data_IF_563393205335
#
_entry.id   IF_563393205335
#
_cell.length_a   1.000
_cell.length_b   1.000
_cell.length_c   1.000
_cell.angle_alpha   90.00
_cell.angle_beta   90.00
_cell.angle_gamma   90.00
#
_symmetry.space_group_name_H-M   'P 1'
#
loop_
_entity.id
_entity.type
_entity.pdbx_description
1 polymer ?
#
# COMPACT_ATOMS: atom_id res chain seq x y z
N UNK A 1 -17.02 -0.93 -22.28
CA UNK A 1 -15.67 0.42 -21.97
C UNK A 1 -16.68 0.93 -21.51
N UNK A 2 -16.56 2.24 -20.22
CA UNK A 2 -17.17 2.77 -19.63
C UNK A 2 -17.57 4.47 -20.54
N UNK A 3 -18.48 5.02 -20.24
CA UNK A 3 -18.62 6.35 -20.55
C UNK A 3 -18.07 7.62 -19.92
N UNK A 4 -18.44 7.16 -18.18
CA UNK A 4 -18.05 7.75 -17.01
C UNK A 4 -18.14 6.97 -16.04
N UNK A 5 -16.88 7.46 -15.24
CA UNK A 5 -16.38 6.70 -13.70
C UNK A 5 -16.33 7.57 -12.66
N UNK A 6 -16.68 7.26 -11.75
CA UNK A 6 -16.68 8.17 -10.21
C UNK A 6 -15.26 8.01 -9.99
N UNK A 7 -14.30 9.04 -9.87
CA UNK A 7 -13.07 8.11 -8.89
C UNK A 7 -13.30 8.69 -7.44
N UNK A 8 -13.38 7.70 -6.55
CA UNK A 8 -14.00 7.81 -4.94
C UNK A 8 -12.75 7.85 -3.87
N UNK A 9 -12.10 8.97 -4.78
CA UNK A 9 -10.54 9.20 -4.07
C UNK A 9 -10.37 10.94 -3.95
N UNK A 10 -9.16 11.40 -3.46
CA UNK A 10 -8.52 12.44 -3.49
C UNK A 10 -6.81 12.27 -4.04
N UNK A 11 -6.09 13.60 -4.06
CA UNK A 11 -5.08 13.84 -3.75
C UNK A 11 -4.12 13.14 -5.26
N UNK A 12 -2.67 12.78 -5.11
CA UNK A 12 -2.16 12.45 -6.15
C UNK A 12 -3.17 11.62 -6.94
N UNK A 13 -3.72 9.95 -6.05
CA UNK A 13 -3.89 8.49 -6.33
C UNK A 13 -5.46 9.30 -7.52
N UNK A 14 -6.57 10.23 -7.08
CA UNK A 14 -7.46 11.12 -7.90
C UNK A 14 -6.94 11.29 -9.22
N UNK A 15 -5.71 11.85 -9.57
CA UNK A 15 -5.12 12.59 -10.29
C UNK A 15 -4.45 11.66 -10.99
N UNK A 16 -3.98 10.70 -10.66
CA UNK A 16 -3.13 9.42 -11.60
C UNK A 16 -4.95 8.60 -12.09
N UNK A 17 -5.62 8.14 -11.57
CA UNK A 17 -7.07 7.45 -11.66
C UNK A 17 -7.50 8.21 -13.29
N UNK A 18 -7.62 10.14 -12.59
CA UNK A 18 -8.65 10.61 -13.79
C UNK A 18 -7.32 10.95 -15.24
N UNK A 19 -5.91 11.21 -14.88
CA UNK A 19 -5.52 10.64 -16.22
C UNK A 19 -5.56 9.11 -17.19
N UNK A 20 -5.65 8.27 -16.42
CA UNK A 20 -5.86 6.37 -17.06
C UNK A 20 -7.37 6.76 -17.61
N UNK A 21 -8.46 7.33 -17.29
CA UNK A 21 -9.53 7.31 -17.39
C UNK A 21 -9.81 8.58 -18.65
N UNK A 22 -9.42 9.01 -18.69
CA UNK A 22 -8.80 10.37 -19.81
C UNK A 22 -8.06 9.51 -20.83
N UNK A 23 -6.92 8.93 -20.49
CA UNK A 23 -6.22 8.30 -22.29
C UNK A 23 -6.89 7.14 -22.62
N UNK A 24 -8.61 6.29 -21.51
CA UNK A 24 -8.97 5.77 -22.30
C UNK A 24 -10.14 6.27 -22.62
N UNK A 25 -10.38 7.61 -22.92
CA UNK A 25 -11.25 8.48 -23.57
C UNK A 25 -12.74 8.42 -22.67
N UNK A 26 -12.46 8.15 -21.49
CA UNK A 26 -13.73 8.03 -20.74
C UNK A 26 -14.09 9.26 -19.35
N UNK A 27 -15.24 9.89 -19.42
CA UNK A 27 -15.34 11.03 -18.81
C UNK A 27 -15.13 10.72 -17.08
N UNK A 28 -14.46 11.43 -16.36
CA UNK A 28 -13.47 11.79 -15.35
C UNK A 28 -14.88 12.29 -14.62
N UNK A 29 -15.61 12.15 -13.33
CA UNK A 29 -15.91 12.25 -11.93
C UNK A 29 -15.45 12.71 -11.16
N UNK A 30 -14.72 13.55 -10.41
CA UNK A 30 -14.12 13.54 -9.21
C UNK A 30 -15.19 13.91 -7.90
N UNK A 31 -14.99 13.29 -6.72
CA UNK A 31 -15.74 13.75 -5.36
C UNK A 31 -14.40 14.68 -4.85
N UNK A 32 -15.22 15.33 -4.07
CA UNK A 32 -14.03 16.58 -3.29
C UNK A 32 -14.88 16.97 -1.83
N UNK A 33 -14.28 16.70 -0.98
CA UNK A 33 -14.60 17.75 0.38
C UNK A 33 -14.53 19.10 0.36
N UNK A 34 -15.00 20.23 1.22
CA UNK A 34 -14.78 21.46 1.42
C UNK A 34 -13.50 21.49 0.84
N UNK A 35 -12.45 20.92 1.93
CA UNK A 35 -11.15 21.14 2.05
C UNK A 35 -10.77 21.20 0.64
N UNK A 36 -10.98 19.97 -0.08
CA UNK A 36 -10.32 19.57 -1.56
C UNK A 36 -10.51 20.76 -2.72
N UNK A 37 -11.62 21.96 -2.52
CA UNK A 37 -12.49 22.29 -3.16
C UNK A 37 -11.39 23.03 -4.70
N UNK A 38 -9.95 23.29 -4.34
CA UNK A 38 -9.45 23.64 -5.64
C UNK A 38 -8.17 22.61 -5.69
N UNK A 39 -8.36 21.66 -5.26
CA UNK A 39 -7.52 20.67 -5.67
C UNK A 39 -7.34 20.14 -6.83
N UNK A 40 -6.19 19.76 -7.04
CA UNK A 40 -5.76 19.53 -8.54
C UNK A 40 -6.39 18.31 -9.39
N UNK A 41 -7.05 17.64 -8.78
CA UNK A 41 -8.13 16.33 -9.61
C UNK A 41 -9.14 16.75 -9.19
N UNK A 42 -9.89 17.91 -8.74
CA UNK A 42 -10.72 18.79 -9.03
C UNK A 42 -11.00 19.68 -10.30
N UNK A 43 -10.18 20.12 -10.66
CA UNK A 43 -9.31 20.94 -11.50
C UNK A 43 -9.48 20.16 -13.30
N UNK A 44 -8.63 18.70 -12.99
CA UNK A 44 -8.71 18.03 -13.88
C UNK A 44 -10.05 16.96 -14.82
N UNK A 45 -10.59 16.78 -13.80
CA UNK A 45 -11.74 16.01 -13.75
C UNK A 45 -13.18 16.95 -14.97
N UNK A 46 -13.39 16.29 -15.72
CA UNK A 46 -14.53 16.27 -16.44
C UNK A 46 -16.02 17.23 -15.62
N UNK A 47 -16.05 16.71 -14.72
CA UNK A 47 -17.27 17.30 -13.29
C UNK A 47 -16.21 16.85 -11.99
N UNK A 48 -17.28 17.46 -11.08
CA UNK A 48 -16.77 17.60 -9.81
C UNK A 48 -17.72 17.48 -8.92
N UNK A 49 -17.95 16.74 -7.82
CA UNK A 49 -19.34 16.43 -6.93
C UNK A 49 -18.69 16.95 -5.73
N UNK A 50 -19.11 17.83 -4.64
CA UNK A 50 -19.06 18.00 -3.48
C UNK A 50 -19.41 16.97 -2.68
N UNK A 51 -18.72 16.20 -1.67
CA UNK A 51 -19.63 15.51 -1.18
C UNK A 51 -19.52 15.49 0.47
N UNK A 52 -19.12 16.40 1.33
CA UNK A 52 -19.37 17.11 2.47
C UNK A 52 -18.79 17.79 3.14
N UNK A 53 -18.42 18.17 4.05
CA UNK A 53 -17.69 18.84 4.91
C UNK A 53 -16.18 18.20 4.71
N UNK A 54 -15.31 18.76 5.34
CA UNK A 54 -13.85 18.75 5.56
C UNK A 54 -13.14 16.76 6.25
N UNK A 55 -14.15 17.06 7.23
CA UNK A 55 -13.46 15.55 7.91
C UNK A 55 -13.77 14.57 6.92
N UNK A 56 -12.72 13.18 7.10
CA UNK A 56 -12.95 12.22 5.57
C UNK A 56 -14.53 11.38 6.55
N UNK A 57 -15.05 11.42 7.38
CA UNK A 57 -15.46 10.52 8.09
C UNK A 57 -17.04 11.07 7.44
N UNK A 58 -17.18 12.06 7.40
CA UNK A 58 -18.54 12.94 6.82
C UNK A 58 -18.52 13.41 5.15
N UNK A 59 -17.48 12.94 4.43
CA UNK A 59 -17.42 12.92 3.40
C UNK A 59 -16.69 11.79 2.56
N UNK A 60 -15.44 11.61 2.00
CA UNK A 60 -14.82 10.14 1.41
C UNK A 60 -14.96 8.69 2.32
N UNK A 61 -15.49 8.45 3.57
CA UNK A 61 -16.11 7.62 4.09
C UNK A 61 -17.07 7.23 4.65
N UNK A 62 -18.16 8.42 3.94
CA UNK A 62 -19.54 8.41 3.88
C UNK A 62 -20.23 7.58 2.34
N UNK A 63 -20.59 6.32 2.82
CA UNK A 63 -20.97 5.75 1.36
C UNK A 63 -21.98 6.17 0.84
N UNK A 64 -23.17 6.55 1.24
CA UNK A 64 -24.42 7.23 0.74
C UNK A 64 -23.69 8.21 -0.07
N UNK A 65 -23.22 9.46 0.21
CA UNK A 65 -22.91 10.47 -0.19
C UNK A 65 -22.18 10.26 -1.47
N UNK A 66 -20.97 9.28 -1.70
CA UNK A 66 -19.93 8.79 -3.06
C UNK A 66 -20.70 8.34 -3.71
N UNK A 67 -21.93 7.19 -3.44
CA UNK A 67 -22.90 6.41 -4.39
C UNK A 67 -24.00 7.69 -5.00
N UNK A 68 -24.72 8.83 -4.35
CA UNK A 68 -25.35 9.26 -4.22
C UNK A 68 -24.36 11.00 -5.84
N UNK A 69 -23.43 10.80 -5.25
CA UNK A 69 -22.46 11.73 -6.06
C UNK A 69 -22.18 10.77 -7.76
N UNK A 70 -22.35 9.48 -7.47
CA UNK A 70 -22.01 8.74 -9.25
C UNK A 70 -23.58 8.83 -9.75
N UNK A 71 -24.83 8.63 -9.04
CA UNK A 71 -26.11 8.04 -9.64
C UNK A 71 -26.37 9.90 -10.08
N UNK A 72 -26.07 10.74 -9.75
CA UNK A 72 -26.53 11.80 -9.86
C UNK A 72 -25.97 12.86 -11.10
N UNK A 73 -24.71 11.99 -10.99
CA UNK A 73 -23.65 12.19 -12.11
C UNK A 73 -23.72 11.44 -13.69
N UNK A 74 -24.36 10.47 -13.36
CA UNK A 74 -24.76 8.94 -14.29
C UNK A 74 -23.83 8.42 -14.50
N UNK A 75 -22.58 8.00 -13.32
CA UNK A 75 -21.50 7.28 -13.56
C UNK A 75 -21.92 6.01 -14.19
N UNK A 76 -21.01 4.84 -14.81
CA UNK A 76 -21.35 3.72 -14.82
C UNK A 76 -20.45 2.57 -13.98
N UNK A 77 -19.38 3.50 -13.45
CA UNK A 77 -18.87 2.37 -12.81
C UNK A 77 -17.84 3.76 -11.14
N UNK A 78 -17.28 3.12 -10.35
CA UNK A 78 -16.66 3.38 -9.59
C UNK A 78 -15.06 3.16 -9.46
N UNK A 79 -13.82 4.15 -9.26
CA UNK A 79 -13.07 3.75 -8.86
C UNK A 79 -12.57 4.43 -7.51
N UNK A 80 -11.92 3.21 -6.52
CA UNK A 80 -11.80 3.78 -5.06
C UNK A 80 -10.25 3.73 -4.92
N UNK A 81 -9.47 4.02 -5.79
CA UNK A 81 -7.97 4.49 -5.94
C UNK A 81 -7.19 3.24 -4.40
N UNK A 82 -7.18 4.12 -3.33
CA UNK A 82 -6.30 3.40 -2.54
C UNK A 82 -7.03 3.50 -1.11
N UNK A 83 -6.62 3.37 0.01
CA UNK A 83 -7.25 4.05 1.38
C UNK A 83 -8.86 4.16 1.32
N UNK A 84 -9.56 4.98 2.18
CA UNK A 84 -10.74 5.22 2.45
C UNK A 84 -11.70 4.40 2.30
N UNK A 85 -12.45 3.99 1.05
CA UNK A 85 -13.20 2.90 0.96
C UNK A 85 -13.08 2.17 0.10
N UNK A 86 -11.61 1.68 0.14
CA UNK A 86 -10.83 0.86 -1.26
C UNK A 86 -11.20 -0.30 -1.01
N UNK A 87 -11.07 -0.79 0.53
CA UNK A 87 -11.40 -2.13 0.76
C UNK A 87 -12.58 -2.40 1.68
N UNK A 88 -13.88 -1.86 1.47
CA UNK A 88 -15.25 -1.73 2.43
C UNK A 88 -15.92 -2.54 1.72
N UNK A 89 -16.07 -3.19 1.94
CA UNK A 89 -16.72 -4.72 1.27
C UNK A 89 -18.58 -4.16 1.39
N UNK A 90 -18.81 -3.38 2.41
CA UNK A 90 -20.30 -2.62 2.18
C UNK A 90 -20.25 -1.31 1.41
N UNK A 91 -19.30 -0.68 0.46
CA UNK A 91 -19.30 0.15 -0.05
C UNK A 91 -19.48 -1.06 -1.89
N UNK A 92 -18.66 -2.11 -1.73
CA UNK A 92 -18.78 -2.91 -3.33
C UNK A 92 -20.28 -3.03 -3.20
N UNK A 93 -20.98 -3.35 -2.35
CA UNK A 93 -22.34 -3.80 -2.21
C UNK A 93 -23.41 -2.61 -2.43
N UNK A 94 -23.18 -1.53 -2.02
CA UNK A 94 -23.69 -0.56 -2.02
C UNK A 94 -23.40 -0.17 -3.73
N UNK A 95 -22.56 -0.13 -4.31
CA UNK A 95 -22.03 0.38 -5.57
C UNK A 95 -23.11 -0.47 -6.79
N UNK A 96 -22.95 -2.09 -6.15
CA UNK A 96 -23.79 -3.09 -7.26
C UNK A 96 -25.03 -3.11 -6.75
N UNK A 97 -25.72 -2.63 -5.83
CA UNK A 97 -27.32 -2.46 -5.28
C UNK A 97 -27.83 -0.71 -6.14
N UNK A 98 -26.96 -0.09 -6.54
CA UNK A 98 -27.09 1.47 -7.42
C UNK A 98 -26.73 0.93 -8.91
N UNK A 99 -26.36 -0.33 -9.50
CA UNK A 99 -25.75 -0.59 -10.91
C UNK A 99 -24.79 0.06 -11.46
N UNK A 100 -24.20 0.13 -9.51
CA UNK A 100 -22.96 0.61 -10.32
C UNK A 100 -21.52 -0.21 -10.60
N UNK A 101 -20.55 -0.07 -11.40
CA UNK A 101 -19.43 -1.10 -11.44
C UNK A 101 -18.42 -0.58 -10.50
N UNK A 102 -17.88 -1.59 -9.17
CA UNK A 102 -17.08 -1.35 -8.50
C UNK A 102 -15.70 -1.89 -9.33
N UNK A 103 -14.63 -0.74 -9.35
CA UNK A 103 -13.56 -1.17 -9.91
C UNK A 103 -12.52 -1.58 -9.18
N UNK A 104 -12.69 -3.03 -8.68
CA UNK A 104 -11.76 -3.65 -8.15
C UNK A 104 -12.07 -5.33 -7.51
N UNK A 105 -11.49 -5.63 -6.33
CA UNK A 105 -12.27 -7.30 -6.10
C UNK A 105 -13.67 -7.06 -5.85
N UNK A 106 -14.07 -8.03 -6.07
CA UNK A 106 -15.63 -8.45 -5.05
C UNK A 106 -15.69 -8.11 -3.91
N UNK A 107 -16.75 -7.66 -3.23
CA UNK A 107 -17.68 -7.81 -1.67
C UNK A 107 -16.79 -9.17 -1.01
N UNK A 108 -17.14 -10.29 -1.18
CA UNK A 108 -16.70 -11.53 -0.66
C UNK A 108 -15.26 -11.87 -0.70
N UNK A 109 -14.42 -11.64 -1.37
CA UNK A 109 -13.17 -11.63 -1.93
C UNK A 109 -12.47 -10.63 -0.67
N UNK A 110 -13.16 -9.35 -0.72
CA UNK A 110 -12.97 -8.45 -0.15
C UNK A 110 -13.09 -8.74 1.66
N UNK A 111 -14.14 -9.41 2.27
CA UNK A 111 -14.50 -9.78 3.18
C UNK A 111 -13.52 -11.14 3.59
N UNK A 112 -13.15 -12.11 2.80
CA UNK A 112 -12.64 -13.26 3.24
C UNK A 112 -10.91 -12.75 3.50
N UNK A 113 -10.26 -12.10 2.91
CA UNK A 113 -8.98 -11.35 2.81
C UNK A 113 -9.00 -10.41 3.86
N UNK A 114 -10.24 -9.62 4.08
CA UNK A 114 -9.57 -8.92 5.61
C UNK A 114 -9.98 -9.56 6.77
N UNK A 115 -10.46 -10.61 7.06
CA UNK A 115 -10.66 -11.81 8.11
C UNK A 115 -9.03 -12.43 7.91
N UNK A 116 -8.44 -11.80 9.10
CA UNK A 116 -7.12 -12.71 9.35
C UNK A 116 -6.92 -13.81 9.46
N UNK A 117 -7.99 -14.50 9.98
CA UNK A 117 -7.98 -15.99 10.49
C UNK A 117 -8.47 -17.17 9.00
N UNK A 118 -9.26 -16.23 8.38
CA UNK A 118 -9.97 -17.03 7.47
C UNK A 118 -9.01 -16.71 5.90
N UNK A 119 -8.77 -15.78 6.05
CA UNK A 119 -7.30 -15.58 4.97
C UNK A 119 -5.94 -16.39 5.08
N UNK A 120 -6.01 -16.45 6.27
CA UNK A 120 -4.75 -17.76 6.54
C UNK A 120 -5.27 -19.11 6.51
N UNK A 121 -6.45 -19.41 6.59
CA UNK A 121 -7.09 -20.92 6.36
C UNK A 121 -7.11 -21.36 4.61
N UNK A 122 -7.36 -20.21 3.74
CA UNK A 122 -7.59 -19.91 2.42
C UNK A 122 -6.36 -20.44 2.06
N UNK A 123 -5.07 -19.15 2.55
CA UNK A 123 -4.02 -19.31 1.94
C UNK A 123 -3.15 -20.62 2.07
N UNK A 124 -3.39 -21.35 3.65
CA UNK A 124 -3.24 -22.64 3.67
C UNK A 124 -3.63 -23.50 2.81
N UNK A 125 -5.00 -23.45 2.71
CA UNK A 125 -5.18 -24.12 1.86
C UNK A 125 -4.86 -24.28 0.04
N UNK A 126 -4.31 -23.08 -0.55
CA UNK A 126 -3.71 -22.93 -1.36
C UNK A 126 -2.32 -23.05 -1.44
N UNK A 127 -1.79 -23.69 -0.73
CA UNK A 127 -0.31 -24.13 -0.12
C UNK A 127 0.67 -23.12 -0.14
N UNK A 128 -0.09 -21.81 0.33
CA UNK A 128 0.98 -20.71 0.58
C UNK A 128 2.01 -20.88 1.35
N UNK A 129 3.14 -20.92 2.02
CA UNK A 129 3.92 -20.37 3.44
C UNK A 129 3.18 -19.33 4.22
N UNK A 130 2.56 -19.90 5.83
CA UNK A 130 2.02 -19.15 6.57
C UNK A 130 3.26 -18.89 7.74
N UNK A 131 3.04 -17.66 8.11
CA UNK A 131 4.19 -18.07 9.35
C UNK A 131 3.59 -18.61 10.60
N UNK A 132 4.79 -19.79 10.93
CA UNK A 132 4.57 -20.16 11.83
C UNK A 132 3.63 -20.03 13.40
N UNK A 133 2.70 -20.46 13.65
CA UNK A 133 1.70 -19.57 14.87
C UNK A 133 0.57 -20.42 15.22
N UNK A 134 0.09 -19.85 16.09
CA UNK A 134 -1.86 -20.29 16.03
C UNK A 134 -2.53 -20.25 14.94
N UNK A 135 -3.48 -21.35 14.99
CA UNK A 135 -4.53 -21.44 13.80
C UNK A 135 -5.60 -20.31 13.60
N UNK A 136 -5.78 -19.85 15.21
CA UNK A 136 -6.78 -18.48 15.37
C UNK A 136 -6.73 -17.98 16.47
N UNK A 137 -7.75 -17.18 16.81
CA UNK A 137 -7.40 -16.65 18.25
C UNK A 137 -7.34 -17.65 19.60
N UNK A 138 -6.40 -17.21 20.62
CA UNK A 138 -6.38 -18.27 21.53
C UNK A 138 -5.88 -17.62 22.81
N UNK A 139 -6.22 -18.17 24.05
CA UNK A 139 -5.83 -17.58 25.17
C UNK A 139 -4.63 -17.71 25.62
N UNK A 140 -3.93 -17.23 26.66
CA UNK A 140 -2.67 -16.88 27.31
C UNK A 140 -2.14 -18.31 26.96
N UNK A 141 -2.40 -19.41 27.78
CA UNK A 141 -2.02 -20.56 28.30
C UNK A 141 -1.72 -21.42 26.73
N UNK A 142 -2.72 -21.53 25.90
CA UNK A 142 -2.27 -22.27 24.55
C UNK A 142 -1.33 -21.53 23.83
N UNK A 143 -1.12 -19.90 23.86
CA UNK A 143 -0.45 -19.31 23.02
C UNK A 143 1.35 -19.50 23.75
N UNK A 144 1.17 -20.01 25.60
CA UNK A 144 2.47 -20.36 25.72
C UNK A 144 2.90 -21.33 25.81
N UNK A 145 1.87 -22.98 25.35
CA UNK A 145 2.40 -23.43 24.76
C UNK A 145 2.73 -24.08 23.31
N UNK A 146 2.15 -23.23 22.51
CA UNK A 146 2.81 -22.76 21.15
C UNK A 146 4.04 -22.38 20.85
N UNK A 147 4.09 -21.29 21.72
CA UNK A 147 5.28 -20.45 21.75
C UNK A 147 6.51 -21.10 22.63
N UNK A 148 6.75 -22.20 23.12
CA UNK A 148 7.48 -22.83 23.26
C UNK A 148 7.72 -24.02 22.39
N UNK A 149 6.43 -24.81 21.41
CA UNK A 149 7.32 -25.70 20.17
C UNK A 149 7.55 -24.66 18.95
N UNK A 150 7.53 -23.36 18.73
CA UNK A 150 7.85 -22.45 17.65
C UNK A 150 8.97 -21.99 17.91
N UNK A 151 9.63 -21.83 19.12
CA UNK A 151 10.33 -20.95 19.60
C UNK A 151 10.19 -19.34 19.54
N UNK A 152 11.17 -18.83 20.96
CA UNK A 152 11.04 -17.16 21.16
C UNK A 152 11.90 -17.10 19.73
N UNK A 153 11.80 -15.80 19.60
CA UNK A 153 11.12 -14.77 19.79
C UNK A 153 9.82 -15.35 18.91
N UNK A 154 8.48 -14.49 19.52
CA UNK A 154 7.32 -14.74 19.10
C UNK A 154 6.14 -13.44 19.21
N UNK A 155 5.39 -12.86 17.98
CA UNK A 155 4.69 -11.91 17.83
C UNK A 155 3.18 -12.18 18.53
N UNK A 156 2.71 -11.58 19.77
CA UNK A 156 1.36 -11.23 19.94
C UNK A 156 0.78 -10.18 19.19
N UNK A 157 -0.46 -10.55 18.56
CA UNK A 157 -0.91 -9.83 17.54
C UNK A 157 -2.50 -10.00 17.74
N UNK A 158 -3.10 -8.48 17.37
CA UNK A 158 -4.75 -8.90 17.48
C UNK A 158 -5.22 -9.35 16.65
N UNK A 159 -6.68 -9.89 16.34
CA UNK A 159 -7.01 -11.00 15.42
C UNK A 159 -7.85 -9.38 14.53
N UNK A 160 -8.18 -8.17 15.33
CA UNK A 160 -8.96 -7.61 14.58
C UNK A 160 -8.04 -6.08 14.63
N UNK A 161 -8.13 -5.44 13.31
CA UNK A 161 -7.56 -4.04 13.25
C UNK A 161 -5.95 -4.50 12.36
N UNK A 162 -5.24 -3.54 12.59
CA UNK A 162 -4.12 -3.08 11.23
C UNK A 162 -3.26 -2.03 11.77
N UNK A 163 -2.06 -1.72 11.03
CA UNK A 163 -1.09 -0.51 11.15
C UNK A 163 -0.28 -0.85 12.54
N UNK A 164 0.01 -2.03 13.01
CA UNK A 164 0.76 -2.02 14.30
C UNK A 164 -0.06 -1.85 15.47
N UNK A 165 -0.87 -2.14 15.88
CA UNK A 165 -2.02 -1.94 17.29
C UNK A 165 -2.11 -3.01 17.63
N UNK A 166 -2.13 -3.22 18.81
CA UNK A 166 -2.08 -4.50 19.39
C UNK A 166 -1.33 -5.46 19.26
N UNK A 167 -0.14 -5.25 19.01
CA UNK A 167 1.38 -5.97 18.23
C UNK A 167 2.43 -5.77 19.61
N UNK A 168 3.27 -6.92 19.79
CA UNK A 168 4.04 -7.39 21.05
C UNK A 168 4.71 -8.43 20.86
N UNK A 169 6.50 -7.85 20.59
CA UNK A 169 7.46 -9.23 20.54
C UNK A 169 8.11 -9.63 21.59
N UNK A 170 7.55 -10.75 21.73
CA UNK A 170 7.85 -11.47 23.04
C UNK A 170 9.17 -12.18 22.89
N UNK A 171 10.20 -11.76 23.72
CA UNK A 171 11.63 -12.64 23.66
C UNK A 171 11.80 -13.88 24.58
N UNK A 172 10.67 -13.95 25.91
CA UNK A 172 11.00 -15.43 26.53
C UNK A 172 9.51 -15.28 27.38
N UNK A 173 9.58 -16.57 27.92
CA UNK A 173 8.06 -16.84 28.42
C UNK A 173 7.57 -16.21 28.87
N UNK A 174 8.45 -15.57 30.22
CA UNK A 174 8.36 -14.88 31.35
C UNK A 174 7.69 -13.45 30.55
N UNK A 175 7.69 -13.23 29.74
CA UNK A 175 7.25 -11.98 29.19
C UNK A 175 6.08 -12.25 28.21
N UNK A 176 5.53 -13.38 28.47
CA UNK A 176 4.26 -13.87 27.39
C UNK A 176 2.92 -13.17 27.98
N UNK A 177 2.69 -13.20 29.17
CA UNK A 177 1.69 -12.95 30.17
C UNK A 177 1.29 -11.64 30.18
N UNK A 178 2.43 -10.77 30.46
CA UNK A 178 2.65 -9.52 30.47
C UNK A 178 2.44 -8.44 28.84
N UNK A 179 2.72 -9.05 28.06
CA UNK A 179 2.87 -8.86 26.63
C UNK A 179 1.30 -9.33 26.39
N UNK A 180 0.20 -10.48 26.47
CA UNK A 180 -0.80 -10.79 26.20
C UNK A 180 -1.77 -9.42 27.00
N UNK A 181 -1.67 -9.32 28.28
CA UNK A 181 -2.72 -8.54 28.85
C UNK A 181 -2.23 -7.41 28.23
N UNK A 182 -1.21 -6.60 27.94
CA UNK A 182 -1.19 -5.11 27.54
C UNK A 182 -2.04 -5.16 25.91
N UNK A 183 -1.58 -6.14 24.97
CA UNK A 183 -2.00 -6.35 23.78
C UNK A 183 -3.33 -6.34 23.59
N UNK A 184 -4.24 -7.23 24.50
CA UNK A 184 -5.50 -7.32 24.80
C UNK A 184 -6.47 -5.61 25.14
N UNK A 185 -5.68 -5.51 25.88
CA UNK A 185 -6.28 -3.96 26.51
C UNK A 185 -6.13 -2.95 25.81
N UNK A 186 -5.36 -2.86 24.71
CA UNK A 186 -4.80 -2.05 23.45
C UNK A 186 -5.96 -2.39 22.17
N UNK A 187 -5.78 -3.66 22.15
CA UNK A 187 -6.84 -4.15 20.96
C UNK A 187 -8.34 -3.76 20.77
N UNK A 188 -8.51 -4.80 22.30
CA UNK A 188 -10.18 -3.51 23.04
C UNK A 188 -10.68 -2.50 23.00
N UNK A 189 -9.12 -1.60 23.44
CA UNK A 189 -9.44 0.00 23.29
C UNK A 189 -9.84 0.51 21.90
N UNK A 190 -8.92 -0.24 20.95
CA UNK A 190 -9.14 0.34 19.42
C UNK A 190 -9.90 -0.05 18.32
N UNK A 191 -10.16 -1.39 18.60
CA UNK A 191 -11.03 -2.11 17.86
C UNK A 191 -12.58 -2.71 18.91
N UNK A 192 -12.65 -2.68 19.82
CA UNK A 192 -13.22 -3.87 20.32
C UNK A 192 -13.41 -4.74 20.38
N UNK A 193 -12.53 -5.32 20.09
CA UNK A 193 -12.05 -6.89 19.89
C UNK A 193 -10.65 -7.34 20.41
N UNK A 194 -10.67 -7.43 21.82
CA UNK A 194 -9.54 -8.10 22.34
C UNK A 194 -8.91 -9.51 22.36
N UNK A 195 -9.48 -9.99 21.19
CA UNK A 195 -8.85 -11.29 20.79
C UNK A 195 -7.68 -11.50 20.16
N UNK A 196 -6.45 -12.31 20.55
CA UNK A 196 -5.66 -12.68 20.12
C UNK A 196 -4.60 -13.79 19.74
N UNK A 197 -4.01 -13.61 18.80
CA UNK A 197 -2.88 -14.63 18.06
C UNK A 197 -1.61 -14.98 18.65
N UNK A 198 -0.78 -15.72 18.22
CA UNK A 198 0.46 -15.20 17.86
C UNK A 198 1.06 -16.42 16.82
N UNK A 199 2.64 -15.74 16.78
CA UNK A 199 3.37 -15.83 15.41
C UNK A 199 4.97 -16.26 15.86
N UNK A 200 5.43 -16.92 14.80
CA UNK A 200 6.73 -16.42 14.81
C UNK A 200 7.55 -15.01 14.48
N UNK A 201 8.05 -14.38 15.44
CA UNK A 201 8.75 -13.21 15.19
C UNK A 201 10.14 -13.56 14.30
N UNK A 202 9.95 -13.13 12.77
CA UNK A 202 10.69 -13.14 11.86
C UNK A 202 11.46 -11.86 12.14
N UNK A 203 12.79 -11.79 12.51
CA UNK A 203 13.74 -10.95 12.78
C UNK A 203 15.22 -11.65 12.81
N UNK A 204 16.00 -10.81 11.67
CA UNK A 204 15.37 -9.78 10.76
C UNK A 204 14.69 -9.67 9.82
N UNK A 205 13.45 -9.25 8.98
CA UNK A 205 12.26 -9.42 8.24
C UNK A 205 12.49 -9.02 6.77
N UNK A 206 12.36 -8.57 5.86
CA UNK A 206 11.81 -8.11 4.75
C UNK A 206 10.21 -8.18 3.99
N UNK A 207 9.84 -7.41 3.93
CA UNK A 207 8.97 -7.15 3.73
C UNK A 207 9.03 -7.05 2.24
N UNK A 208 8.30 -8.13 1.14
CA UNK A 208 8.43 -8.54 -0.08
C UNK A 208 6.81 -8.50 -0.91
N UNK A 209 6.45 -8.12 -1.78
CA UNK A 209 4.69 -8.60 -2.01
C UNK A 209 5.09 -8.81 -3.45
N UNK A 210 3.92 -9.36 -3.94
CA UNK A 210 3.85 -9.82 -5.60
C UNK A 210 2.71 -8.81 -5.50
N UNK A 211 2.83 -8.56 -6.77
CA UNK A 211 1.58 -7.45 -7.55
C UNK A 211 0.87 -8.56 -8.35
N UNK A 212 -0.51 -8.34 -8.52
CA UNK A 212 -1.64 -9.49 -9.28
C UNK A 212 -2.28 -8.42 -9.84
N UNK A 213 -2.92 -8.73 -11.12
CA UNK A 213 -3.89 -8.60 -12.24
C UNK A 213 -5.01 -9.82 -12.20
N UNK A 214 -6.21 -9.96 -11.98
CA UNK A 214 -6.62 -11.13 -12.45
C UNK A 214 -7.95 -10.14 -13.21
N UNK A 215 -8.41 -11.84 -14.21
CA UNK A 215 -9.26 -11.00 -14.86
C UNK A 215 -11.15 -12.05 -14.82
N UNK A 216 -12.08 -11.45 -15.51
CA UNK A 216 -13.09 -12.44 -14.99
C UNK A 216 -13.25 -13.69 -15.64
N UNK A 217 -12.23 -13.88 -16.84
CA UNK A 217 -12.15 -15.27 -17.28
C UNK A 217 -11.47 -16.60 -16.52
N UNK A 218 -10.47 -16.03 -15.29
CA UNK A 218 -9.82 -16.20 -14.79
C UNK A 218 -8.19 -16.10 -15.57
N UNK A 219 -7.94 -15.78 -16.20
CA UNK A 219 -6.84 -14.83 -16.40
C UNK A 219 -5.45 -14.41 -15.03
N UNK A 220 -4.45 -15.04 -14.92
CA UNK A 220 -3.87 -14.30 -14.22
C UNK A 220 -2.52 -13.80 -14.67
N UNK A 221 -1.92 -12.58 -14.26
CA UNK A 221 -1.10 -11.56 -14.37
C UNK A 221 -0.10 -11.60 -13.39
N UNK A 222 1.14 -11.95 -13.01
CA UNK A 222 1.84 -11.54 -11.64
C UNK A 222 3.07 -10.53 -12.59
N UNK A 223 3.09 -9.39 -12.15
CA UNK A 223 3.68 -8.13 -12.30
C UNK A 223 5.02 -8.14 -11.22
N UNK A 224 5.50 -9.18 -10.66
CA UNK A 224 6.57 -9.14 -9.91
C UNK A 224 6.54 -8.83 -9.11
N UNK A 225 7.67 -8.97 -7.28
CA UNK A 225 7.69 -8.46 -6.67
C UNK A 225 8.63 -6.87 -6.19
N UNK A 226 7.63 -6.46 -5.00
CA UNK A 226 8.26 -5.02 -4.77
C UNK A 226 8.64 -5.45 -3.07
N UNK A 227 9.78 -4.75 -3.32
CA UNK A 227 10.84 -4.09 -2.02
C UNK A 227 10.23 -2.98 -0.74
N UNK A 228 9.55 -3.58 -0.12
CA UNK A 228 8.66 -2.71 0.90
C UNK A 228 9.74 -2.33 2.27
N UNK A 229 11.15 -2.77 2.87
CA UNK A 229 11.05 -2.62 3.87
C UNK A 229 11.83 -1.61 4.59
N UNK A 230 11.83 -0.84 4.01
CA UNK A 230 12.17 0.72 4.16
C UNK A 230 10.94 1.35 5.00
N UNK A 231 10.96 1.17 6.19
CA UNK A 231 9.43 1.73 6.76
C UNK A 231 9.88 2.21 8.00
N UNK A 232 8.57 3.17 8.61
CA UNK A 232 8.50 3.39 9.96
C UNK A 232 7.19 3.17 10.59
N UNK A 233 7.32 2.08 11.85
CA UNK A 233 6.06 1.87 12.35
C UNK A 233 4.78 1.25 11.24
N UNK A 234 5.40 0.39 10.68
CA UNK A 234 4.52 0.06 9.42
C UNK A 234 4.24 0.58 8.26
N UNK A 235 4.66 2.29 8.47
CA UNK A 235 4.47 2.69 6.62
C UNK A 235 5.75 2.99 6.23
N UNK A 236 5.60 2.33 5.01
CA UNK A 236 6.43 2.32 3.86
C UNK A 236 7.02 3.76 3.36
N UNK A 237 8.35 4.10 3.33
CA UNK A 237 8.73 4.93 3.18
C UNK A 237 9.45 5.31 1.84
N UNK A 238 10.33 3.93 1.40
CA UNK A 238 11.13 3.70 0.33
C UNK A 238 10.96 2.03 -0.23
N UNK A 239 10.10 1.91 -1.45
CA UNK A 239 10.00 0.84 -1.92
C UNK A 239 10.57 0.80 -3.42
N UNK A 240 11.43 -0.53 -4.05
CA UNK A 240 12.03 -0.85 -4.75
C UNK A 240 11.58 -1.67 -5.65
N UNK A 241 11.78 -1.93 -7.03
CA UNK A 241 11.48 -3.50 -7.52
C UNK A 241 12.42 -3.16 -9.22
N UNK A 242 12.92 -4.53 -9.13
CA UNK A 242 12.87 -6.30 -8.03
C UNK A 242 13.91 -6.06 -6.79
N UNK A 243 13.43 -7.00 -6.10
CA UNK A 243 13.87 -6.65 -4.64
C UNK A 243 15.07 -7.33 -5.00
N UNK A 244 16.37 -6.62 -4.02
CA UNK A 244 17.79 -7.01 -3.77
C UNK A 244 18.24 -8.11 -3.10
N UNK A 245 17.10 -9.01 -2.68
CA UNK A 245 17.50 -10.20 -1.77
C UNK A 245 16.72 -11.66 -1.97
N UNK A 246 15.79 -11.39 -3.60
CA UNK A 246 15.47 -12.21 -3.78
C UNK A 246 16.23 -12.78 -5.24
N UNK A 247 16.53 -14.38 -5.23
CA UNK A 247 17.22 -14.76 -6.66
C UNK A 247 15.81 -14.96 -7.35
N UNK A 248 16.39 -15.78 -8.52
CA UNK A 248 15.06 -15.81 -9.65
C UNK A 248 14.66 -17.46 -9.03
N UNK A 249 15.15 -18.14 -8.37
CA UNK A 249 13.86 -19.53 -8.00
C UNK A 249 13.36 -18.96 -6.45
N UNK A 250 13.65 -18.30 -5.96
CA UNK A 250 13.05 -17.94 -4.60
C UNK A 250 11.82 -16.87 -5.41
N UNK A 251 11.99 -16.30 -6.16
CA UNK A 251 10.91 -15.44 -7.09
C UNK A 251 9.84 -16.07 -7.70
N UNK A 252 10.33 -17.24 -8.17
CA UNK A 252 9.40 -17.75 -9.04
C UNK A 252 8.56 -18.68 -8.39
N UNK A 253 9.01 -19.01 -7.15
CA UNK A 253 8.61 -20.27 -5.67
C UNK A 253 7.56 -18.81 -5.08
N UNK A 254 7.77 -17.70 -5.01
CA UNK A 254 6.50 -16.76 -4.41
C UNK A 254 5.75 -16.18 -5.41
N UNK A 255 5.67 -16.38 -7.11
CA UNK A 255 4.87 -15.64 -7.97
C UNK A 255 3.94 -17.01 -7.98
N UNK A 256 4.59 -18.12 -7.99
CA UNK A 256 3.35 -19.58 -8.23
C UNK A 256 2.59 -19.67 -6.92
N UNK A 257 3.57 -19.20 -5.84
CA UNK A 257 2.33 -19.11 -4.68
C UNK A 257 0.95 -18.81 -4.53
N UNK A 258 1.54 -17.13 -5.57
CA UNK A 258 -0.12 -16.32 -4.91
C UNK A 258 -0.99 -16.36 -6.64
N UNK A 259 -0.11 -16.95 -7.63
CA UNK A 259 -0.79 -17.85 -8.68
C UNK A 259 -1.67 -18.76 -8.04
N UNK A 260 -1.13 -19.70 -7.47
CA UNK A 260 -2.00 -20.90 -6.37
C UNK A 260 -3.36 -20.01 -5.96
N UNK A 261 -2.87 -19.54 -5.43
CA UNK A 261 -3.79 -18.56 -4.47
C UNK A 261 -5.15 -18.00 -4.97
N UNK A 262 -4.93 -16.62 -5.83
CA UNK A 262 -5.52 -16.13 -6.87
C UNK A 262 -6.65 -17.45 -7.63
N UNK A 263 -5.98 -18.18 -7.77
CA UNK A 263 -7.38 -19.14 -8.12
C UNK A 263 -8.11 -19.92 -7.64
N UNK A 264 -7.55 -20.63 -6.24
CA UNK A 264 -8.35 -20.75 -4.75
C UNK A 264 -9.36 -19.66 -4.71
N UNK A 265 -8.90 -18.43 -4.40
CA UNK A 265 -10.27 -17.79 -3.56
C UNK A 265 -10.96 -16.93 -4.92
N UNK A 266 -10.30 -17.55 -5.99
CA UNK A 266 -11.35 -16.54 -7.60
C UNK A 266 -11.35 -15.07 -7.40
N UNK A 267 -9.70 -14.91 -7.12
CA UNK A 267 -9.58 -13.03 -7.08
C UNK A 267 -9.61 -12.56 -8.48
N UNK A 268 -10.36 -11.42 -8.29
CA UNK A 268 -10.33 -10.54 -9.95
C UNK A 268 -9.67 -9.13 -9.42
N UNK A 269 -9.50 -8.34 -10.55
CA UNK A 269 -8.93 -6.98 -10.63
C UNK A 269 -7.38 -7.25 -9.89
N UNK A 270 -6.94 -5.98 -9.40
CA UNK A 270 -5.41 -5.89 -8.89
C UNK A 270 -5.76 -6.11 -7.60
N UNK A 271 -4.19 -6.69 -7.08
CA UNK A 271 -4.29 -6.77 -5.86
C UNK A 271 -2.60 -6.88 -5.41
N UNK A 272 -1.91 -7.37 -3.83
CA UNK A 272 -1.10 -7.59 -3.65
C UNK A 272 -0.82 -8.45 -2.64
N UNK A 273 -0.28 -9.50 -2.71
CA UNK A 273 -0.28 -10.56 -1.94
C UNK A 273 1.20 -9.91 -0.73
N UNK A 274 1.30 -9.94 0.18
CA UNK A 274 2.43 -9.38 0.97
C UNK A 274 2.71 -10.81 1.85
N UNK A 275 4.54 -10.28 2.33
CA UNK A 275 5.14 -11.69 2.58
C UNK A 275 6.47 -11.02 3.19
N UNK A 276 6.55 -12.19 4.80
CA UNK A 276 7.75 -11.28 5.03
C UNK A 276 8.87 -12.46 4.81
N UNK A 277 10.00 -12.18 4.25
CA UNK A 277 11.06 -12.87 3.78
C UNK A 277 11.92 -12.96 4.81
N UNK A 278 12.86 -14.32 5.33
CA UNK A 278 13.57 -14.25 6.28
C UNK A 278 14.45 -14.61 5.99
N UNK A 279 16.24 -14.63 7.17
CA UNK A 279 16.91 -14.57 6.41
C UNK A 279 17.86 -15.87 5.83
N UNK A 280 17.16 -17.18 5.82
CA UNK A 280 17.30 -18.00 5.15
C UNK A 280 16.53 -18.73 3.47
N UNK A 281 15.88 -17.25 3.25
CA UNK A 281 15.21 -17.08 2.19
C UNK A 281 14.14 -17.54 2.27
N UNK A 282 13.70 -18.44 3.46
CA UNK A 282 12.37 -18.46 3.62
C UNK A 282 10.84 -17.60 3.69
N UNK A 283 9.80 -17.45 2.98
CA UNK A 283 9.30 -15.97 2.70
C UNK A 283 7.88 -16.85 3.06
N UNK A 284 6.81 -15.79 4.08
CA UNK A 284 5.93 -16.40 4.71
C UNK A 284 4.95 -15.06 4.49
N UNK A 285 3.47 -15.85 4.24
CA UNK A 285 2.28 -14.65 3.94
C UNK A 285 2.00 -14.00 5.14
N UNK A 286 1.89 -12.42 4.86
CA UNK A 286 1.08 -11.87 6.05
C UNK A 286 -0.27 -11.51 5.81
N UNK A 287 -0.66 -11.21 4.70
CA UNK A 287 -1.62 -10.79 4.32
C UNK A 287 -2.29 -10.43 2.78
N UNK A 288 -3.64 -10.01 2.60
CA UNK A 288 -3.84 -9.66 1.04
C UNK A 288 -4.51 -8.06 0.91
N UNK A 289 -3.66 -7.45 0.09
CA UNK A 289 -4.43 -5.98 0.03
C UNK A 289 -5.05 -5.91 -1.19
N UNK A 290 -6.58 -6.26 -1.17
CA UNK A 290 -7.82 -5.90 -2.36
C UNK A 290 -7.78 -4.84 -2.79
N UNK A 291 -7.09 -4.29 -3.43
CA UNK A 291 -6.91 -2.90 -3.34
C UNK A 291 -5.75 -2.46 -4.26
N UNK A 292 -5.69 -1.12 -5.06
CA UNK A 292 -4.31 -0.78 -5.84
C UNK A 292 -3.12 -0.37 -4.46
N UNK A 293 -1.75 -0.63 -4.33
CA UNK A 293 -0.96 -0.17 -3.33
C UNK A 293 -0.62 1.03 -3.87
N UNK A 294 -0.20 2.00 -2.56
CA UNK A 294 0.69 3.90 -3.07
C UNK A 294 2.25 3.11 -4.33
N UNK A 295 2.24 2.18 -3.77
CA UNK A 295 3.85 1.85 -4.47
C UNK A 295 3.57 1.07 -5.73
N UNK A 296 2.11 0.79 -6.66
CA UNK A 296 2.47 0.27 -7.96
C UNK A 296 3.12 0.93 -8.80
N UNK A 297 3.07 2.02 -9.26
CA UNK A 297 4.26 2.65 -9.87
C UNK A 297 5.77 2.20 -10.41
N UNK A 298 6.23 1.42 -9.39
CA UNK A 298 7.71 0.80 -9.62
C UNK A 298 6.80 -0.53 -9.90
N UNK A 299 6.39 -1.26 -10.10
CA UNK A 299 5.77 -2.66 -11.06
C UNK A 299 5.18 -1.77 -12.46
N UNK A 300 4.86 -0.73 -12.64
CA UNK A 300 4.38 -0.17 -13.91
C UNK A 300 5.78 0.18 -14.50
N UNK A 301 6.73 0.67 -14.07
CA UNK A 301 8.02 1.55 -15.17
C UNK A 301 9.03 -0.01 -15.11
N UNK A 302 9.29 -1.18 -14.34
CA UNK A 302 9.74 -2.55 -14.79
C UNK A 302 8.85 -3.02 -15.62
N UNK A 303 7.77 -3.07 -15.74
CA UNK A 303 7.06 -4.02 -16.60
C UNK A 303 6.45 -3.42 -17.82
N UNK A 304 6.56 -2.36 -17.67
CA UNK A 304 5.61 -1.05 -19.03
C UNK A 304 4.11 -1.67 -19.33
N UNK A 305 3.40 -2.47 -17.71
CA UNK A 305 2.13 -2.30 -17.33
C UNK A 305 1.58 -0.93 -17.04
N UNK A 306 0.80 -0.70 -17.35
CA UNK A 306 -0.35 0.44 -16.41
C UNK A 306 -1.36 0.12 -15.86
N UNK A 307 -1.45 -0.12 -14.46
CA UNK A 307 -2.14 -1.18 -13.61
C UNK A 307 -3.21 -0.69 -13.67
N UNK A 308 -3.53 0.70 -13.70
CA UNK A 308 -4.80 1.40 -12.79
C UNK A 308 -5.54 1.23 -14.52
N UNK A 309 -5.13 1.70 -15.86
CA UNK A 309 -5.43 1.40 -17.06
C UNK A 309 -6.43 0.31 -16.85
N UNK A 310 -5.71 -1.04 -16.62
CA UNK A 310 -5.96 -2.41 -16.51
C UNK A 310 -7.21 -2.99 -15.33
N UNK A 311 -7.07 -2.02 -14.51
CA UNK A 311 -8.35 -1.99 -13.33
C UNK A 311 -9.24 -1.71 -13.98
N UNK A 312 -9.41 -0.32 -14.93
CA UNK A 312 -10.60 -0.16 -15.84
C UNK A 312 -11.01 -1.27 -16.74
N UNK A 313 -10.13 -1.43 -17.36
CA UNK A 313 -10.62 -2.63 -18.62
C UNK A 313 -11.16 -3.80 -18.05
N UNK A 314 -10.28 -4.33 -17.07
CA UNK A 314 -10.67 -6.08 -16.66
C UNK A 314 -12.70 -5.67 -15.65
N UNK A 315 -13.00 -4.33 -15.46
CA UNK A 315 -13.90 -4.15 -14.52
C UNK A 315 -15.14 -3.76 -15.71
N UNK A 316 -14.57 -3.35 -16.95
CA UNK A 316 -15.41 -3.09 -17.80
C UNK A 316 -15.78 -4.42 -18.71
N UNK A 317 -15.16 -5.50 -18.42
CA UNK A 317 -15.22 -7.19 -18.84
C UNK A 317 -14.46 -7.21 -19.80
N UNK A 318 -13.26 -6.90 -20.37
CA UNK A 318 -11.60 -6.88 -20.99
C UNK A 318 -11.09 -7.85 -20.40
N UNK A 319 -11.06 -9.04 -20.91
CA UNK A 319 -10.19 -10.46 -20.55
C UNK A 319 -8.65 -9.27 -20.27
N UNK A 320 -7.45 -10.17 -19.77
CA UNK A 320 -5.66 -9.74 -19.92
C UNK A 320 -5.25 -10.21 -21.47
N UNK A 321 -4.62 -8.97 -21.47
CA UNK A 321 -3.80 -9.30 -22.66
C UNK A 321 -2.98 -9.86 -22.87
N UNK A 322 -2.39 -10.70 -21.68
CA UNK A 322 -1.35 -11.67 -21.37
C UNK A 322 -1.42 -12.33 -19.88
N UNK A 323 -1.01 -13.58 -19.92
CA UNK A 323 -1.12 -14.28 -18.86
C UNK A 323 -0.03 -15.00 -17.93
N UNK A 324 0.25 -15.26 -16.87
CA UNK A 324 1.47 -15.49 -16.15
C UNK A 324 2.22 -14.85 -15.62
N UNK A 325 3.12 -14.15 -16.11
CA UNK A 325 4.20 -13.71 -15.34
C UNK A 325 4.86 -12.42 -16.51
N UNK A 326 4.68 -11.00 -16.01
CA UNK A 326 4.77 -10.15 -16.88
C UNK A 326 6.50 -10.12 -17.19
N UNK A 327 7.38 -9.40 -17.86
CA UNK A 327 8.69 -9.54 -18.10
C UNK A 327 9.06 -8.20 -17.37
N UNK A 328 9.84 -8.26 -16.66
CA UNK A 328 10.49 -7.15 -16.44
C UNK A 328 11.92 -6.32 -17.05
N UNK A 329 12.39 -5.34 -17.10
CA UNK A 329 13.51 -4.48 -17.30
C UNK A 329 13.60 -3.48 -16.33
N UNK A 330 15.29 -3.96 -16.03
CA UNK A 330 15.87 -2.70 -15.08
C UNK A 330 15.60 -2.61 -13.41
N UNK A 331 15.67 -1.26 -13.07
CA UNK A 331 15.35 -1.37 -11.30
C UNK A 331 14.60 0.18 -11.33
N UNK A 332 13.30 0.12 -10.67
CA UNK A 332 12.88 1.21 -10.17
C UNK A 332 12.95 1.30 -8.72
N UNK A 333 12.80 2.65 -7.90
CA UNK A 333 12.67 2.86 -6.65
C UNK A 333 11.43 4.09 -6.54
N UNK A 334 10.86 4.02 -5.94
CA UNK A 334 9.62 5.07 -5.67
C UNK A 334 10.37 5.36 -4.38
N UNK A 335 9.96 6.98 -3.98
CA UNK A 335 9.98 7.49 -2.98
C UNK A 335 8.68 8.27 -1.97
N UNK A 336 8.14 7.86 -1.39
CA UNK A 336 7.13 8.85 -0.60
C UNK A 336 8.03 9.92 0.21
N UNK A 337 6.88 11.46 -0.64
CA UNK A 337 7.53 12.50 0.09
C UNK A 337 6.24 13.10 0.73
N UNK A 338 6.50 12.96 2.16
CA UNK A 338 5.50 13.10 3.33
C UNK A 338 5.95 14.52 3.98
N UNK A 339 4.45 15.18 4.07
CA UNK A 339 4.72 16.43 4.78
C UNK A 339 4.60 16.56 6.36
N UNK A 340 5.80 15.66 6.49
CA UNK A 340 6.35 15.49 8.13
C UNK A 340 7.58 16.16 8.18
N UNK A 341 7.93 16.31 9.46
CA UNK A 341 9.22 16.33 10.16
C UNK A 341 10.22 15.09 10.48
N UNK A 342 11.04 15.06 10.06
CA UNK A 342 11.79 14.13 10.71
C UNK A 342 12.31 14.20 11.70
N UNK A 343 13.00 15.49 11.90
CA UNK A 343 13.81 15.75 13.33
C UNK A 343 12.85 16.00 14.29
N UNK A 344 11.41 16.24 14.01
CA UNK A 344 10.64 16.39 14.87
C UNK A 344 9.67 15.18 15.12
N UNK A 345 10.20 13.73 15.55
CA UNK A 345 9.63 12.88 15.48
C UNK A 345 8.62 12.31 14.59
N UNK A 346 8.44 12.53 13.37
CA UNK A 346 7.73 13.30 12.02
C UNK A 346 6.52 13.45 12.54
N UNK A 347 5.89 14.83 13.15
CA UNK A 347 5.03 15.42 13.08
C UNK A 347 4.69 16.20 12.22
N UNK A 348 3.20 16.00 11.54
CA UNK A 348 2.75 16.61 10.84
C UNK A 348 2.99 17.99 10.62
N UNK A 349 3.25 18.42 9.13
CA UNK A 349 3.55 20.19 8.36
C UNK A 349 2.45 19.85 8.02
N UNK A 350 1.25 20.34 8.24
CA UNK A 350 0.18 21.11 6.99
C UNK A 350 0.39 22.93 7.20
N UNK A 351 0.39 22.60 5.79
CA UNK A 351 0.42 24.43 5.00
C UNK A 351 -0.03 24.64 4.06
N UNK A 352 0.84 25.53 3.35
CA UNK A 352 0.78 26.03 2.11
C UNK A 352 2.45 26.14 1.58
N UNK A 353 1.97 24.95 0.72
CA UNK A 353 2.91 25.09 -0.31
C UNK A 353 3.61 26.12 -1.67
N UNK A 354 4.96 26.97 -0.78
CA UNK A 354 4.64 28.33 -1.12
C UNK A 354 5.75 28.12 -2.53
N UNK A 355 6.20 26.94 -2.87
CA UNK A 355 7.39 26.28 -4.35
C UNK A 355 7.40 24.84 -4.48
N UNK A 356 6.84 24.95 -5.68
CA UNK A 356 6.80 23.02 -5.92
C UNK A 356 7.64 23.42 -7.34
N UNK A 357 8.63 22.23 -7.17
CA UNK A 357 9.61 22.02 -8.43
C UNK A 357 9.72 20.62 -8.70
N UNK A 358 9.03 19.65 -9.15
CA UNK A 358 8.98 18.51 -9.58
C UNK A 358 11.20 18.16 -10.48
N UNK A 359 11.38 17.30 -10.03
CA UNK A 359 12.77 16.81 -10.61
C UNK A 359 11.62 16.40 -11.85
N UNK A 360 12.90 16.68 -13.05
CA UNK A 360 12.73 16.27 -14.86
C UNK A 360 13.88 15.18 -15.03
N UNK A 361 13.55 14.58 -16.47
CA UNK A 361 14.74 13.86 -17.12
C UNK A 361 13.83 12.29 -17.56
N UNK A 362 14.97 11.50 -17.92
CA UNK A 362 15.00 10.34 -18.44
C UNK A 362 14.73 9.47 -17.25
N UNK A 363 13.61 8.49 -16.99
CA UNK A 363 13.18 7.80 -15.52
C UNK A 363 12.95 8.46 -14.70
N UNK A 364 12.09 9.44 -14.54
CA UNK A 364 12.07 10.18 -13.69
C UNK A 364 10.07 10.33 -13.67
N UNK A 365 10.02 9.83 -12.70
CA UNK A 365 8.11 10.08 -12.82
C UNK A 365 8.04 10.66 -11.28
N UNK A 366 6.90 11.75 -11.40
CA UNK A 366 6.43 12.40 -10.06
C UNK A 366 4.87 11.97 -10.39
N UNK A 367 4.31 11.37 -8.80
CA UNK A 367 2.97 11.53 -8.78
C UNK A 367 2.71 12.47 -7.70
N UNK A 368 1.63 13.62 -8.28
CA UNK A 368 1.29 14.47 -7.20
C UNK A 368 -0.03 15.08 -7.31
N UNK A 369 -0.49 15.26 -6.22
CA UNK A 369 -1.95 16.85 -6.60
C UNK A 369 -1.34 17.78 -6.20
N UNK A 370 0.12 17.66 -6.30
CA UNK A 370 0.73 19.78 -5.41
C UNK A 370 1.25 20.24 -6.24
N UNK A 371 0.74 21.62 -6.16
CA UNK A 371 1.32 22.76 -7.25
C UNK A 371 1.91 24.12 -6.62
N UNK A 372 2.34 24.76 -7.11
CA UNK A 372 2.58 26.21 -6.21
C UNK A 372 1.42 26.68 -5.53
N UNK A 373 1.24 27.15 -4.43
CA UNK A 373 0.06 27.53 -3.78
C UNK A 373 -1.06 26.76 -3.13
N UNK A 374 -0.88 24.91 -3.61
CA UNK A 374 -1.62 24.28 -2.92
C UNK A 374 -1.47 24.19 -1.34
N UNK A 375 -2.54 23.84 -0.88
CA UNK A 375 -2.93 23.77 0.67
C UNK A 375 -2.70 22.43 1.05
N UNK A 376 -1.60 22.19 1.79
CA UNK A 376 -1.83 20.65 2.42
C UNK A 376 -2.88 20.35 3.97
N UNK A 377 -3.81 20.18 3.94
CA UNK A 377 -5.38 19.60 4.73
C UNK A 377 -4.39 19.11 5.87
N UNK A 378 -5.08 19.74 7.42
CA UNK A 378 -4.37 18.76 8.23
C UNK A 378 -5.27 17.35 8.56
N UNK A 379 -6.51 17.35 7.99
CA UNK A 379 -7.37 16.16 7.89
C UNK A 379 -7.30 14.81 7.02
N UNK A 380 -6.46 14.99 6.28
CA UNK A 380 -5.94 13.48 5.45
C UNK A 380 -4.82 13.06 5.51
N UNK A 381 -4.30 12.26 4.90
CA UNK A 381 -2.65 11.66 4.50
C UNK A 381 -1.70 12.96 4.25
N UNK A 382 -0.55 13.13 4.84
CA UNK A 382 0.52 14.39 4.62
C UNK A 382 1.08 13.71 3.05
N UNK A 383 0.83 12.70 2.10
CA UNK A 383 1.72 12.29 1.07
C UNK A 383 1.48 13.69 0.27
N UNK A 384 2.84 14.54 0.01
CA UNK A 384 2.59 15.85 -1.21
C UNK A 384 2.96 14.75 -2.30
N UNK A 385 3.79 14.20 -2.86
CA UNK A 385 4.19 13.19 -4.00
C UNK A 385 5.11 12.00 -4.00
N UNK A 386 4.61 11.05 -4.71
CA UNK A 386 5.77 10.42 -4.97
C UNK A 386 6.67 10.11 -6.13
N UNK A 387 8.24 9.96 -5.61
CA UNK A 387 8.78 10.11 -6.95
C UNK A 387 9.51 8.51 -7.08
N UNK A 388 9.07 8.45 -8.34
CA UNK A 388 9.58 7.67 -9.19
C UNK A 388 10.84 7.52 -10.29
N UNK A 389 11.79 6.72 -9.97
CA UNK A 389 12.86 6.30 -10.96
C UNK A 389 13.17 5.31 -11.52
N UNK A 390 13.80 5.01 -12.34
CA UNK A 390 13.83 3.89 -13.20
C UNK A 390 15.67 3.75 -14.12
N UNK A 391 16.20 3.32 -13.70
CA UNK A 391 17.50 2.00 -14.86
C UNK A 391 17.66 1.31 -14.64
N UNK A 392 18.40 0.72 -15.75
CA UNK A 392 18.55 -0.27 -16.33
C UNK A 392 19.11 -0.93 -15.15
N UNK A 393 19.85 -0.91 -14.04
CA UNK A 393 20.59 -1.37 -13.45
C UNK A 393 20.21 -0.64 -11.85
N UNK A 394 20.10 -1.00 -10.34
CA UNK A 394 19.92 -0.96 -9.28
C UNK A 394 21.11 0.44 -8.75
N UNK A 395 22.24 0.17 -8.84
CA UNK A 395 22.95 1.47 -8.65
C UNK A 395 22.95 2.39 -9.29
N UNK A 396 22.08 2.62 -11.06
CA UNK A 396 22.33 3.55 -11.46
C UNK A 396 20.96 4.32 -11.02
N UNK A 397 19.55 3.53 -10.76
CA UNK A 397 18.61 3.88 -10.18
C UNK A 397 18.84 4.44 -8.92
N UNK A 398 19.72 4.26 -8.13
CA UNK A 398 20.02 4.93 -7.06
C UNK A 398 20.27 6.35 -7.10
N UNK A 399 21.57 6.26 -7.99
CA UNK A 399 22.25 7.55 -8.16
C UNK A 399 21.09 8.50 -8.79
N UNK A 400 20.35 8.19 -9.48
CA UNK A 400 19.06 9.05 -10.36
C UNK A 400 17.58 9.39 -9.64
N UNK A 401 17.99 8.42 -8.35
CA UNK A 401 17.08 8.66 -7.16
C UNK A 401 17.52 9.71 -6.43
N UNK A 402 19.32 9.96 -5.84
CA UNK A 402 19.38 11.27 -5.43
C UNK A 402 19.57 12.53 -6.22
N UNK A 403 20.03 11.93 -7.07
CA UNK A 403 20.12 13.49 -8.30
C UNK A 403 18.28 13.93 -8.72
N UNK A 404 17.43 13.23 -8.58
CA UNK A 404 15.87 13.76 -8.44
C UNK A 404 15.73 13.98 -7.08
N UNK A 405 16.04 14.03 -6.47
CA UNK A 405 15.91 14.15 -4.88
C UNK A 405 16.24 15.92 -4.79
N UNK A 406 17.83 15.58 -4.47
CA UNK A 406 18.62 17.01 -5.03
C UNK A 406 17.82 18.10 -5.79
N UNK A 407 17.66 18.01 -7.00
CA UNK A 407 16.37 18.66 -7.78
C UNK A 407 15.13 19.15 -7.27
N UNK A 408 14.32 18.08 -6.78
CA UNK A 408 13.32 18.62 -5.66
C UNK A 408 12.94 19.54 -4.87
N UNK A 409 12.12 20.59 -5.38
CA UNK A 409 12.26 21.86 -4.34
C UNK A 409 10.86 21.97 -4.00
N UNK A 410 10.44 21.90 -2.65
CA UNK A 410 9.29 21.72 -1.97
C UNK A 410 9.37 22.82 -0.65
N UNK A 411 8.74 24.09 -0.43
CA UNK A 411 8.63 24.45 0.07
C UNK A 411 7.22 25.32 0.90
N UNK A 412 7.89 25.92 2.15
CA UNK A 412 6.58 26.00 2.83
C UNK A 412 6.06 25.19 4.21
N UNK A 413 6.34 24.13 3.67
CA UNK A 413 6.61 22.85 4.40
C UNK A 413 7.68 21.81 4.94
N UNK A 414 8.07 21.49 6.19
CA UNK A 414 9.12 20.47 6.17
C UNK A 414 8.29 18.94 5.22
N UNK A 415 9.18 18.13 4.95
CA UNK A 415 9.08 17.25 4.12
C UNK A 415 9.86 15.65 4.82
N UNK A 416 9.98 14.64 4.67
CA UNK A 416 10.49 13.24 4.17
C UNK A 416 11.60 12.93 3.48
N UNK A 417 12.13 14.25 2.28
CA UNK A 417 12.98 14.79 1.18
C UNK A 417 14.30 14.04 1.80
N UNK A 418 14.74 14.70 2.69
CA UNK A 418 16.38 15.10 3.14
C UNK A 418 16.64 13.25 3.90
N UNK A 419 15.67 12.98 4.45
CA UNK A 419 15.68 11.72 5.04
C UNK A 419 15.71 10.90 4.19
N UNK A 420 14.80 10.75 2.54
CA UNK A 420 15.38 9.88 1.78
C UNK A 420 16.96 9.89 0.96
N UNK A 421 17.05 10.69 1.11
CA UNK A 421 18.64 11.27 0.61
C UNK A 421 19.53 10.48 1.44
N UNK A 422 19.73 10.76 3.00
CA UNK A 422 20.26 10.43 3.88
C UNK A 422 20.16 8.52 3.58
N UNK A 423 18.84 7.71 3.70
CA UNK A 423 18.95 6.54 3.34
C UNK A 423 19.94 5.38 2.29
N UNK A 424 18.99 6.70 0.99
CA UNK A 424 19.80 6.17 -0.15
C UNK A 424 21.10 5.99 -0.35
N UNK A 425 21.68 7.15 0.70
CA UNK A 425 23.28 6.89 0.79
C UNK A 425 23.93 6.63 1.98
N UNK A 426 23.15 5.53 2.55
CA UNK A 426 23.50 4.83 3.78
C UNK A 426 24.35 3.51 2.86
N UNK A 427 25.07 2.84 3.92
CA UNK A 427 25.41 1.35 3.44
C UNK A 427 24.83 0.90 3.48
N UNK A 428 23.92 0.63 3.91
CA UNK A 428 22.64 -1.33 4.31
C UNK A 428 21.72 -1.10 2.62
N UNK A 429 21.50 0.65 2.34
CA UNK A 429 20.55 0.64 1.35
C UNK A 429 21.44 0.94 -0.09
N UNK A 430 22.61 0.91 0.18
CA UNK A 430 23.39 0.91 -1.86
C UNK A 430 23.98 -0.33 -1.07
N UNK A 431 24.24 -1.37 -0.30
CA UNK A 431 24.70 -3.05 -0.35
C UNK A 431 23.16 -3.56 -0.70
N UNK A 432 22.09 -3.17 -0.29
CA UNK A 432 20.62 -4.03 -0.54
C UNK A 432 20.78 -4.95 0.62
N UNK A 433 21.50 -4.57 1.65
CA UNK A 433 21.19 -5.56 2.72
C UNK A 433 20.85 -4.80 4.32
N UNK A 434 19.30 -4.86 4.31
CA UNK A 434 18.48 -4.10 4.62
C UNK A 434 17.10 -4.85 4.84
N UNK A 435 16.56 -4.22 6.30
CA UNK A 435 15.20 -5.30 7.25
C UNK A 435 14.18 -4.10 7.33
N UNK A 436 13.65 -4.56 7.88
CA UNK A 436 12.11 -3.29 8.42
C UNK A 436 12.61 -3.06 9.86
N UNK A 437 13.90 -3.03 10.14
CA UNK A 437 14.17 -2.71 11.03
C UNK A 437 15.38 -1.71 11.08
N UNK A 438 15.66 -1.50 9.50
CA UNK A 438 17.10 -0.76 9.17
C UNK A 438 16.68 0.78 9.89
N UNK A 439 15.94 1.27 9.87
CA UNK A 439 14.92 2.63 9.28
C UNK A 439 15.51 3.17 11.04
N UNK A 440 15.26 2.02 11.61
CA UNK A 440 15.30 2.22 13.53
C UNK A 440 17.08 2.04 13.67
N UNK A 441 17.48 1.18 13.25
CA UNK A 441 19.33 0.80 13.43
C UNK A 441 20.02 2.24 12.62
N UNK A 442 19.45 2.93 11.52
CA UNK A 442 20.22 4.20 11.63
C UNK A 442 19.25 5.09 12.17
N UNK A 443 18.69 5.02 13.41
CA UNK A 443 18.46 6.41 14.34
C UNK A 443 19.57 6.84 15.14
N UNK A 444 19.80 8.00 14.70
CA UNK A 444 21.02 8.31 15.31
C UNK A 444 21.97 8.70 14.59
N UNK A 445 22.14 7.81 13.23
CA UNK A 445 22.92 8.50 12.15
C UNK A 445 22.74 8.98 10.92
N UNK A 446 21.16 9.03 10.91
CA UNK A 446 20.93 9.97 9.96
C UNK A 446 21.24 11.59 9.94
N UNK A 447 21.37 12.22 9.29
CA UNK A 447 21.48 13.79 9.34
C UNK A 447 20.52 14.14 10.03
N UNK A 448 19.58 13.66 8.79
CA UNK A 448 18.03 14.54 8.87
C UNK A 448 17.19 13.85 10.40
N UNK A 449 17.38 12.97 11.09
CA UNK A 449 16.82 12.72 11.88
C UNK A 449 17.23 13.59 13.43
N UNK A 450 18.27 14.26 12.83
CA UNK A 450 19.18 15.09 14.15
C UNK A 450 18.28 16.35 14.91
N UNK A 451 17.80 16.12 16.10
CA UNK A 451 17.55 17.44 16.68
C UNK A 451 17.77 18.90 15.68
N UNK A 452 16.63 19.78 15.39
CA UNK A 452 18.06 20.83 14.29
C UNK A 452 17.83 22.42 16.24
#
# INVERSE_FOLDING_TARGET
MFARVLVANRGEIAVRVIRALHELGIEAVAVYSTADRDALHVELADRAVCIGPSSAAESYLRIPNVVAAAETTACEAVHPGYGFLAENPAFVRACEESDLVFIGPTADVMERMGDKVRAKEEMRAAGVPLVPGTDGTAGVDDLRRIARVIGFPVLVKASAGGGGKGMRVVHSEDELEGAYAAAAAEAEAAFGDGSLYLEKAIVPARHVEIQVLCDAEGGILTLGERECSIQRRHQKLIEESPSAALDADAREAMEAAVERACSAIGYRNAGTFEFLLAPDGSFHFIEVNCRLQVEHPVSEVVTGIDIVREQIRIAAGEPLEATGRAPRRGHAIEIRINAEDPARGFAPTPGVVTRFRPPLGIGTRVDTAMREGSEIPPYYDSMVAKLVVWDATRPRAIERARRALSELVVEGIATTRDLALDVLSSQEFQSGDYSTSTLVELEGRLPSLAPA
#
